data_IF_293127837014
#
_entry.id   IF_293127837014
#
_cell.length_a   1.000
_cell.length_b   1.000
_cell.length_c   1.000
_cell.angle_alpha   90.00
_cell.angle_beta   90.00
_cell.angle_gamma   90.00
#
_symmetry.space_group_name_H-M   'P 1'
#
loop_
_entity.id
_entity.type
_entity.pdbx_description
1 polymer ?
#
# COMPACT_ATOMS: atom_id res chain seq x y z
N UNK A 1 -60.68 39.79 -106.94
CA UNK A 1 -61.92 40.16 -106.15
C UNK A 1 -61.69 40.30 -104.88
N UNK A 2 -61.65 41.45 -104.15
CA UNK A 2 -61.84 42.14 -102.76
C UNK A 2 -62.60 40.86 -102.13
N UNK A 3 -62.30 41.95 -100.73
CA UNK A 3 -62.84 42.35 -99.61
C UNK A 3 -62.03 41.94 -98.61
N UNK A 4 -61.62 43.08 -97.98
CA UNK A 4 -62.21 43.64 -96.77
C UNK A 4 -61.73 43.78 -95.21
N UNK A 5 -60.93 44.47 -94.33
CA UNK A 5 -60.68 44.54 -93.19
C UNK A 5 -61.91 44.38 -92.05
N UNK A 6 -61.57 43.90 -91.07
CA UNK A 6 -62.86 44.01 -89.94
C UNK A 6 -61.61 44.23 -88.64
N UNK A 7 -61.93 45.10 -87.59
CA UNK A 7 -61.12 45.72 -86.69
C UNK A 7 -61.62 45.02 -85.47
N UNK A 8 -60.71 44.93 -84.19
CA UNK A 8 -60.77 45.44 -82.89
C UNK A 8 -61.81 44.46 -81.75
N UNK A 9 -60.79 44.04 -80.54
CA UNK A 9 -60.79 43.72 -79.13
C UNK A 9 -59.91 42.90 -78.85
N UNK A 10 -59.12 43.10 -78.53
CA UNK A 10 -59.16 43.49 -76.76
C UNK A 10 -58.63 41.81 -76.00
N UNK A 11 -57.61 42.01 -75.13
CA UNK A 11 -57.53 41.18 -73.93
C UNK A 11 -57.35 39.74 -73.62
N UNK A 12 -55.93 39.16 -73.34
CA UNK A 12 -55.97 38.69 -72.42
C UNK A 12 -54.46 37.98 -72.23
N UNK A 13 -53.34 38.17 -71.16
CA UNK A 13 -52.08 37.58 -70.96
C UNK A 13 -52.12 36.31 -70.55
N UNK A 14 -51.12 35.53 -70.79
CA UNK A 14 -50.26 34.50 -70.49
C UNK A 14 -49.18 33.91 -70.57
N UNK A 15 -47.85 34.66 -69.86
CA UNK A 15 -46.78 34.34 -69.60
C UNK A 15 -46.46 32.72 -68.76
N UNK A 16 -46.46 31.56 -69.35
CA UNK A 16 -46.22 30.36 -68.46
C UNK A 16 -44.40 30.28 -68.70
N UNK A 17 -43.64 30.46 -67.77
CA UNK A 17 -42.39 29.96 -67.46
C UNK A 17 -43.08 28.43 -66.94
N UNK A 18 -42.19 27.43 -67.22
CA UNK A 18 -42.56 26.17 -66.13
C UNK A 18 -40.91 26.02 -66.03
N UNK A 19 -40.17 26.78 -64.89
CA UNK A 19 -39.07 26.59 -64.42
C UNK A 19 -39.58 25.28 -63.15
N UNK A 20 -38.24 24.52 -62.99
CA UNK A 20 -38.14 23.34 -61.75
C UNK A 20 -38.49 23.83 -60.56
N UNK A 21 -39.54 23.27 -60.00
CA UNK A 21 -39.33 22.91 -58.43
C UNK A 21 -38.98 21.55 -57.78
N UNK A 22 -37.88 21.28 -57.36
CA UNK A 22 -37.80 20.37 -55.90
C UNK A 22 -38.15 20.77 -54.78
N UNK A 23 -39.00 20.48 -53.93
CA UNK A 23 -38.85 20.69 -52.68
C UNK A 23 -37.72 20.33 -51.90
N UNK A 24 -37.41 21.35 -51.19
CA UNK A 24 -35.52 21.59 -50.53
C UNK A 24 -36.48 21.88 -49.51
N UNK A 25 -37.11 20.54 -48.62
CA UNK A 25 -37.44 20.67 -47.07
C UNK A 25 -36.48 21.04 -45.95
N UNK A 26 -35.68 22.19 -46.67
CA UNK A 26 -34.88 22.96 -45.34
C UNK A 26 -35.18 22.80 -43.77
N UNK A 27 -35.26 21.61 -43.01
CA UNK A 27 -35.31 21.53 -41.73
C UNK A 27 -34.73 22.93 -40.49
N UNK A 28 -35.81 23.86 -40.21
CA UNK A 28 -35.14 24.56 -39.24
C UNK A 28 -34.78 24.21 -37.90
N UNK A 29 -33.27 24.15 -37.25
CA UNK A 29 -33.09 23.87 -35.85
C UNK A 29 -33.94 25.24 -35.07
N UNK A 30 -35.04 25.17 -33.75
CA UNK A 30 -35.41 26.08 -33.27
C UNK A 30 -34.75 26.16 -31.70
N UNK A 31 -34.07 26.91 -31.06
CA UNK A 31 -32.86 27.53 -30.19
C UNK A 31 -34.37 28.15 -29.38
N UNK A 32 -35.05 27.08 -28.44
CA UNK A 32 -36.14 27.55 -27.21
C UNK A 32 -34.71 27.99 -26.01
N UNK A 33 -35.02 29.36 -25.01
CA UNK A 33 -34.76 29.40 -23.79
C UNK A 33 -35.27 28.34 -22.92
N UNK A 34 -36.01 27.72 -22.94
CA UNK A 34 -36.80 26.98 -21.73
C UNK A 34 -35.81 25.96 -21.18
N UNK A 35 -36.15 25.45 -19.75
CA UNK A 35 -35.37 24.48 -19.33
C UNK A 35 -35.32 23.88 -19.59
N UNK A 36 -34.34 22.39 -19.72
CA UNK A 36 -34.29 21.31 -20.26
C UNK A 36 -34.90 20.44 -19.20
N UNK A 37 -36.32 19.61 -19.43
CA UNK A 37 -36.86 18.37 -19.11
C UNK A 37 -36.19 17.49 -18.54
N UNK A 38 -35.97 15.99 -17.92
CA UNK A 38 -35.73 15.08 -17.79
C UNK A 38 -35.34 14.19 -18.58
N UNK A 39 -36.94 14.23 -19.43
CA UNK A 39 -37.19 13.53 -20.35
C UNK A 39 -36.02 14.13 -21.42
N UNK A 40 -35.43 14.96 -21.49
CA UNK A 40 -34.73 15.56 -22.90
C UNK A 40 -33.35 15.01 -23.62
N UNK A 41 -33.53 14.41 -24.29
CA UNK A 41 -32.69 13.24 -24.81
C UNK A 41 -31.05 14.49 -25.33
N UNK A 42 -29.54 14.03 -25.19
CA UNK A 42 -28.96 14.78 -25.39
C UNK A 42 -28.97 14.84 -27.39
N UNK A 43 -28.61 15.72 -27.84
CA UNK A 43 -28.41 15.76 -29.26
C UNK A 43 -27.37 15.45 -29.77
N UNK A 44 -26.62 14.44 -30.79
CA UNK A 44 -25.46 14.63 -31.62
C UNK A 44 -25.36 14.95 -32.63
N UNK A 45 -24.30 15.27 -33.10
CA UNK A 45 -23.63 15.70 -34.54
C UNK A 45 -23.42 14.24 -35.45
N UNK A 46 -23.80 13.97 -36.41
CA UNK A 46 -23.35 12.35 -36.85
C UNK A 46 -22.51 13.16 -38.48
N UNK A 47 -21.59 12.98 -38.91
CA UNK A 47 -20.96 13.30 -40.38
C UNK A 47 -22.25 12.13 -41.18
N UNK A 48 -22.83 12.14 -42.03
CA UNK A 48 -23.38 11.28 -42.82
C UNK A 48 -22.96 11.37 -44.00
N UNK A 49 -22.22 10.99 -45.03
CA UNK A 49 -21.76 10.64 -46.34
C UNK A 49 -21.41 12.62 -46.60
N UNK A 50 -20.58 13.49 -46.00
CA UNK A 50 -19.92 14.50 -46.36
C UNK A 50 -20.83 16.13 -45.48
N UNK A 51 -22.39 15.23 -45.01
CA UNK A 51 -22.88 16.51 -44.72
C UNK A 51 -23.08 15.94 -43.17
N UNK A 52 -23.08 17.18 -42.21
CA UNK A 52 -23.28 16.82 -40.76
C UNK A 52 -25.08 16.89 -40.46
N UNK A 53 -25.35 15.95 -39.54
CA UNK A 53 -27.07 15.80 -39.17
C UNK A 53 -26.67 15.90 -37.67
N UNK A 54 -27.81 16.85 -37.46
CA UNK A 54 -28.60 16.19 -35.59
C UNK A 54 -29.47 15.25 -35.27
N UNK A 55 -28.74 13.87 -34.62
CA UNK A 55 -29.14 12.93 -34.31
C UNK A 55 -29.68 13.27 -32.61
N UNK A 56 -30.79 12.44 -32.55
CA UNK A 56 -30.95 11.74 -30.74
C UNK A 56 -30.56 10.77 -30.40
N UNK A 57 -29.62 11.53 -29.39
CA UNK A 57 -29.71 10.24 -28.72
C UNK A 57 -30.47 9.75 -27.70
N UNK A 58 -29.79 8.16 -27.48
CA UNK A 58 -30.43 7.53 -26.31
C UNK A 58 -30.29 7.79 -25.64
N UNK A 59 -29.34 8.44 -24.51
CA UNK A 59 -29.23 8.98 -23.05
C UNK A 59 -29.63 10.32 -22.96
N UNK A 60 -30.56 9.87 -21.82
CA UNK A 60 -32.06 11.24 -21.28
C UNK A 60 -30.67 12.08 -20.28
N UNK A 61 -30.99 13.25 -19.87
CA UNK A 61 -29.92 14.16 -18.71
C UNK A 61 -30.57 13.63 -17.82
N UNK A 62 -31.88 12.90 -17.52
CA UNK A 62 -31.53 12.43 -16.52
C UNK A 62 -30.95 11.18 -15.57
N UNK A 63 -30.42 10.25 -17.01
CA UNK A 63 -29.57 9.31 -16.60
C UNK A 63 -27.77 9.99 -16.31
N UNK A 64 -27.59 11.23 -16.91
CA UNK A 64 -26.29 11.85 -17.13
C UNK A 64 -26.91 12.22 -15.73
N UNK A 65 -27.47 13.28 -15.16
CA UNK A 65 -27.45 13.70 -13.70
C UNK A 65 -26.92 12.39 -12.62
N UNK A 66 -27.70 11.21 -13.05
CA UNK A 66 -27.50 10.34 -12.12
C UNK A 66 -26.11 9.74 -11.94
N UNK A 67 -25.50 9.73 -13.60
CA UNK A 67 -23.64 9.14 -13.43
C UNK A 67 -23.29 10.36 -12.91
N UNK A 68 -23.81 11.42 -12.96
CA UNK A 68 -22.62 12.64 -12.44
C UNK A 68 -22.92 12.32 -10.92
N UNK A 69 -24.13 12.40 -10.20
CA UNK A 69 -24.08 12.22 -9.19
C UNK A 69 -23.37 10.64 -8.59
N UNK A 70 -23.33 9.63 -9.02
CA UNK A 70 -22.79 8.43 -8.65
C UNK A 70 -20.83 8.67 -9.27
N UNK A 71 -20.53 9.71 -9.81
CA UNK A 71 -19.00 9.76 -9.64
C UNK A 71 -18.80 10.92 -8.87
N UNK A 72 -19.22 11.73 -8.38
CA UNK A 72 -19.27 12.64 -7.46
C UNK A 72 -19.35 11.39 -5.94
N UNK A 73 -20.25 10.49 -5.84
CA UNK A 73 -20.12 9.69 -4.82
C UNK A 73 -18.95 9.06 -4.60
N UNK A 74 -19.13 8.27 -5.93
CA UNK A 74 -17.76 7.66 -5.77
C UNK A 74 -16.26 7.90 -5.49
N UNK A 75 -16.00 9.41 -6.07
CA UNK A 75 -15.04 10.88 -5.90
C UNK A 75 -14.43 10.64 -4.19
N UNK A 76 -15.96 10.75 -3.12
CA UNK A 76 -15.86 10.93 -2.46
C UNK A 76 -15.83 9.69 -1.46
N UNK A 77 -15.84 8.64 -1.49
CA UNK A 77 -15.85 7.60 -1.32
C UNK A 77 -14.41 7.20 -1.26
N UNK A 78 -13.44 7.37 -2.20
CA UNK A 78 -12.30 7.69 -2.90
C UNK A 78 -11.53 8.62 -1.95
N UNK A 79 -11.91 9.80 -1.63
CA UNK A 79 -11.09 10.64 -0.43
C UNK A 79 -11.50 9.79 0.77
N UNK A 80 -12.30 9.22 1.26
CA UNK A 80 -12.11 8.65 1.95
C UNK A 80 -11.77 7.60 2.74
N UNK A 81 -11.57 6.88 1.56
CA UNK A 81 -10.84 5.50 1.75
C UNK A 81 -9.20 6.25 1.88
N UNK A 82 -8.30 6.87 1.48
CA UNK A 82 -7.52 7.64 0.61
C UNK A 82 -6.94 7.99 2.25
N UNK A 83 -7.73 8.89 3.03
CA UNK A 83 -7.51 9.47 4.36
C UNK A 83 -7.82 7.90 4.90
N UNK A 84 -8.33 7.05 4.93
CA UNK A 84 -8.73 5.95 6.39
C UNK A 84 -7.35 5.00 6.42
N UNK A 85 -6.73 4.85 4.57
CA UNK A 85 -5.53 4.08 4.61
C UNK A 85 -4.38 4.88 4.88
N UNK A 86 -4.16 5.88 4.49
CA UNK A 86 -3.61 6.92 5.00
C UNK A 86 -3.05 7.32 6.63
N UNK A 87 -4.44 6.87 7.69
CA UNK A 87 -3.88 7.34 8.90
C UNK A 87 -3.64 5.96 9.39
N UNK A 88 -4.00 4.58 8.71
CA UNK A 88 -3.95 3.03 9.29
C UNK A 88 -1.91 2.68 9.24
N UNK A 89 -1.86 3.55 7.80
CA UNK A 89 -0.40 3.09 7.46
C UNK A 89 0.53 3.19 8.40
N UNK A 90 0.83 4.43 8.61
CA UNK A 90 1.35 5.73 9.67
C UNK A 90 1.43 4.56 10.98
N UNK A 91 0.29 4.27 11.13
CA UNK A 91 -0.19 3.35 12.99
C UNK A 91 1.03 2.49 13.15
N UNK A 92 0.81 1.62 11.55
CA UNK A 92 1.17 0.26 11.36
C UNK A 92 2.91 0.06 11.52
N UNK A 93 3.48 1.48 10.74
CA UNK A 93 4.97 1.57 10.56
C UNK A 93 5.29 1.40 11.68
N UNK A 94 4.85 2.48 12.71
CA UNK A 94 5.52 3.04 14.26
C UNK A 94 5.95 1.87 14.80
N UNK A 95 4.66 1.11 14.86
CA UNK A 95 4.58 -0.29 15.86
C UNK A 95 5.36 -1.14 14.86
N UNK A 96 5.88 -1.63 13.94
CA UNK A 96 6.69 -2.38 12.90
C UNK A 96 8.34 -1.54 14.10
N UNK A 97 8.45 -0.42 13.93
CA UNK A 97 9.98 0.21 14.16
C UNK A 97 9.88 0.33 15.53
N UNK A 98 9.20 0.18 16.48
CA UNK A 98 9.30 -0.22 17.94
C UNK A 98 9.79 -1.64 18.29
N UNK A 99 8.73 -2.77 17.38
CA UNK A 99 8.85 -3.90 17.18
C UNK A 99 10.34 -4.20 17.06
N UNK A 100 10.55 -3.99 15.98
CA UNK A 100 12.27 -4.42 15.19
C UNK A 100 13.41 -3.72 16.46
N UNK A 101 12.87 -2.63 16.82
CA UNK A 101 14.02 -1.77 18.18
C UNK A 101 13.76 -3.18 19.61
N UNK A 102 12.88 -3.30 19.82
CA UNK A 102 12.92 -4.35 20.67
C UNK A 102 13.58 -5.73 20.16
N UNK A 103 13.24 -6.14 19.63
CA UNK A 103 13.70 -7.52 19.06
C UNK A 103 15.41 -7.22 18.83
N UNK A 104 15.96 -5.57 18.34
CA UNK A 104 17.63 -5.98 18.52
C UNK A 104 18.01 -5.42 19.91
N UNK A 105 17.06 -5.25 20.88
CA UNK A 105 17.49 -5.05 22.15
C UNK A 105 17.78 -6.41 22.93
N UNK A 106 16.26 -7.14 22.70
CA UNK A 106 16.49 -8.40 23.21
C UNK A 106 17.76 -9.25 22.71
N UNK A 107 17.90 -9.15 21.10
CA UNK A 107 19.22 -9.95 20.35
C UNK A 107 20.99 -9.61 21.39
N UNK A 108 21.24 -7.96 21.64
CA UNK A 108 22.21 -7.47 22.59
C UNK A 108 22.00 -8.36 23.84
N UNK A 109 20.77 -8.67 24.55
CA UNK A 109 21.00 -9.24 25.99
C UNK A 109 21.01 -10.61 25.51
N UNK A 110 20.46 -10.96 24.64
CA UNK A 110 20.60 -12.84 24.47
C UNK A 110 22.49 -13.19 24.44
N UNK A 111 23.14 -12.17 23.38
CA UNK A 111 24.39 -12.04 23.60
C UNK A 111 25.77 -11.40 24.26
N UNK A 112 25.09 -10.98 25.23
CA UNK A 112 25.43 -10.90 26.49
C UNK A 112 25.24 -11.80 27.85
N UNK A 113 23.52 -12.18 27.99
CA UNK A 113 23.95 -13.57 28.85
C UNK A 113 24.55 -14.69 28.30
N UNK A 114 24.44 -14.88 26.73
CA UNK A 114 25.39 -16.01 26.02
C UNK A 114 26.77 -15.92 25.91
N UNK A 115 27.24 -15.09 26.50
CA UNK A 115 28.85 -14.37 27.33
C UNK A 115 29.37 -15.04 29.07
N UNK A 116 28.02 -14.34 29.79
CA UNK A 116 28.04 -14.83 30.86
C UNK A 116 27.80 -16.19 31.03
N UNK A 117 27.33 -16.79 30.37
CA UNK A 117 26.82 -18.42 30.68
C UNK A 117 28.74 -19.39 29.96
N UNK A 118 29.00 -18.94 29.06
CA UNK A 118 30.26 -19.38 28.33
C UNK A 118 30.86 -18.80 29.69
N UNK A 119 31.52 -17.99 29.99
CA UNK A 119 32.45 -17.51 31.32
C UNK A 119 32.13 -18.00 32.42
N UNK A 120 30.80 -18.38 32.92
CA UNK A 120 30.30 -19.11 33.97
C UNK A 120 30.79 -20.56 33.82
N UNK A 121 31.05 -21.13 32.45
CA UNK A 121 30.92 -22.49 32.58
C UNK A 121 32.40 -22.30 32.44
N UNK A 122 33.56 -21.77 31.78
CA UNK A 122 34.66 -21.76 31.91
C UNK A 122 35.54 -21.69 33.59
N UNK A 123 34.95 -20.63 33.96
CA UNK A 123 35.10 -20.77 35.60
C UNK A 123 34.99 -21.53 36.37
N UNK A 124 33.68 -22.41 36.16
CA UNK A 124 33.49 -23.80 36.79
C UNK A 124 34.39 -25.04 36.54
N UNK A 125 34.68 -24.79 35.55
CA UNK A 125 35.80 -25.96 34.59
C UNK A 125 37.38 -25.67 34.96
N UNK A 126 37.46 -24.40 35.67
CA UNK A 126 38.94 -24.04 35.76
C UNK A 126 39.36 -23.85 37.38
N UNK A 127 38.16 -24.08 38.27
CA UNK A 127 38.54 -23.74 39.71
C UNK A 127 38.78 -25.10 40.26
N UNK A 128 38.34 -26.12 39.51
CA UNK A 128 38.21 -27.82 39.88
C UNK A 128 39.82 -28.42 39.94
N UNK A 129 40.20 -27.54 38.72
CA UNK A 129 41.77 -28.21 38.55
C UNK A 129 42.73 -27.53 39.50
N UNK A 130 42.88 -26.22 40.05
CA UNK A 130 43.71 -25.76 40.89
C UNK A 130 43.56 -25.97 41.86
N UNK A 131 42.18 -26.12 42.60
CA UNK A 131 42.05 -26.94 43.96
C UNK A 131 42.11 -28.59 44.05
N UNK A 132 42.47 -29.31 43.10
CA UNK A 132 42.84 -30.71 42.97
C UNK A 132 44.05 -30.77 43.40
N UNK A 133 45.18 -29.85 42.61
CA UNK A 133 46.61 -29.68 42.66
C UNK A 133 46.92 -29.26 43.75
N UNK A 134 46.59 -28.29 44.46
CA UNK A 134 47.35 -28.10 45.74
C UNK A 134 46.63 -28.54 47.39
N UNK A 135 45.29 -29.64 47.04
CA UNK A 135 44.85 -30.58 47.80
C UNK A 135 45.76 -31.76 48.23
N UNK A 136 46.41 -31.99 46.60
CA UNK A 136 47.49 -33.21 46.27
C UNK A 136 49.13 -32.85 46.53
N UNK A 137 49.05 -31.51 46.61
CA UNK A 137 50.43 -30.84 47.46
C UNK A 137 50.05 -30.71 49.03
N UNK A 138 49.29 -30.62 49.32
CA UNK A 138 49.12 -30.33 51.08
C UNK A 138 48.89 -31.82 51.77
N UNK A 139 48.19 -33.07 50.87
CA UNK A 139 48.05 -34.15 51.43
C UNK A 139 49.60 -34.66 50.93
N UNK A 140 50.74 -34.30 50.00
CA UNK A 140 51.98 -34.91 50.36
C UNK A 140 52.74 -34.53 51.23
N UNK A 141 52.49 -33.02 52.00
CA UNK A 141 53.39 -32.33 52.91
C UNK A 141 52.72 -32.90 54.46
N UNK A 142 51.63 -33.19 54.21
CA UNK A 142 50.91 -33.81 55.67
C UNK A 142 51.66 -35.36 55.98
N UNK A 143 51.70 -36.45 54.75
CA UNK A 143 52.75 -37.12 54.82
C UNK A 143 54.12 -37.65 54.69
N UNK A 144 54.37 -36.51 54.56
CA UNK A 144 55.98 -36.25 54.62
C UNK A 144 56.36 -35.42 55.78
N UNK A 145 55.78 -34.89 56.82
CA UNK A 145 55.17 -34.31 58.22
C UNK A 145 55.19 -35.86 58.97
N UNK A 146 54.02 -36.53 58.76
CA UNK A 146 53.74 -37.72 59.63
C UNK A 146 54.82 -39.08 59.70
N UNK A 147 55.59 -39.39 58.83
CA UNK A 147 56.46 -39.64 58.75
C UNK A 147 57.87 -39.12 59.72
N UNK A 148 57.97 -37.51 59.40
CA UNK A 148 59.00 -37.42 60.46
C UNK A 148 58.63 -37.17 61.68
N UNK A 149 57.42 -36.96 62.13
CA UNK A 149 57.03 -37.37 63.57
C UNK A 149 57.28 -38.37 63.88
N UNK A 150 56.65 -39.44 63.20
CA UNK A 150 57.24 -40.75 63.56
C UNK A 150 58.52 -41.23 64.04
N UNK A 151 59.61 -40.66 63.05
CA UNK A 151 61.07 -40.69 63.15
C UNK A 151 61.43 -40.00 64.70
N UNK A 152 60.77 -39.11 64.88
CA UNK A 152 61.35 -37.94 65.94
C UNK A 152 60.81 -39.01 67.11
N UNK A 153 59.59 -39.62 67.35
CA UNK A 153 59.04 -40.02 68.39
C UNK A 153 59.66 -41.05 68.82
N UNK A 154 60.63 -42.37 67.89
CA UNK A 154 61.58 -43.00 68.11
C UNK A 154 62.57 -42.66 68.55
N UNK A 155 63.48 -41.43 68.30
CA UNK A 155 64.53 -40.99 68.62
C UNK A 155 64.70 -40.40 70.22
N UNK A 156 63.45 -39.59 70.33
CA UNK A 156 63.11 -39.24 71.52
C UNK A 156 62.65 -40.38 72.80
N UNK A 157 61.97 -41.63 72.39
CA UNK A 157 62.22 -42.77 73.12
C UNK A 157 63.21 -43.30 73.29
N UNK A 158 64.04 -43.76 71.94
CA UNK A 158 65.69 -43.75 72.47
C UNK A 158 66.66 -43.33 73.58
N UNK A 159 66.06 -41.77 73.60
CA UNK A 159 66.61 -41.04 74.20
C UNK A 159 66.24 -41.11 75.64
N UNK A 160 64.94 -41.34 76.03
CA UNK A 160 64.39 -41.12 76.87
C UNK A 160 64.79 -42.79 77.50
N UNK A 161 65.15 -43.78 76.91
CA UNK A 161 65.43 -45.14 77.39
C UNK A 161 66.86 -45.27 78.01
N UNK A 162 67.87 -44.16 77.22
CA UNK A 162 68.95 -44.50 77.35
C UNK A 162 69.47 -43.23 78.74
N UNK A 163 68.65 -42.15 79.39
CA UNK A 163 68.68 -41.44 80.22
C UNK A 163 68.29 -41.79 81.57
N UNK A 164 67.26 -42.43 81.65
CA UNK A 164 67.03 -43.31 82.78
C UNK A 164 68.14 -44.84 82.78
#
# INVERSE_FOLDING_TARGET
MRSFSKICSVVSASALLAAVMLPASAMALELSNSSSSYGDKVSLIHNDYGKDVVIKSDISIDELQKMRDTVRDQSHQIEEFKRSSGSSSNSSSKEIDDLKNKVKDQDRQLDTLGRQVEDLKRNSGSSSNSASSEISSLKQKINDQDRAMDQLKRTVEDLSRKVK
#
